data_IF_521298811369
#
_entry.id   IF_521298811369
#
_cell.length_a   1.000
_cell.length_b   1.000
_cell.length_c   1.000
_cell.angle_alpha   90.00
_cell.angle_beta   90.00
_cell.angle_gamma   90.00
#
_symmetry.space_group_name_H-M   'P 1'
#
loop_
_entity.id
_entity.type
_entity.pdbx_description
1 polymer ?
#
# COMPACT_ATOMS: atom_id res chain seq x y z
N UNK A 1 -21.04 -2.90 7.08
CA UNK A 1 -20.79 -1.12 7.07
C UNK A 1 -21.70 -1.07 5.47
N UNK A 2 -22.55 0.22 5.64
CA UNK A 2 -23.93 0.56 4.64
C UNK A 2 -23.64 1.85 3.83
N UNK A 3 -23.26 1.34 2.45
CA UNK A 3 -23.22 2.68 1.91
C UNK A 3 -24.74 2.97 1.13
N UNK A 4 -24.68 4.46 0.58
CA UNK A 4 -25.77 5.11 0.58
C UNK A 4 -26.31 5.11 -0.96
N UNK A 5 -25.06 4.46 -1.34
CA UNK A 5 -25.05 3.52 -3.12
C UNK A 5 -25.76 2.90 -3.47
N UNK A 6 -27.17 2.57 -4.44
CA UNK A 6 -27.58 1.65 -5.02
C UNK A 6 -25.98 0.26 -5.44
N UNK A 7 -26.18 -0.63 -5.85
CA UNK A 7 -25.52 -1.66 -6.40
C UNK A 7 -25.04 -1.43 -7.34
N UNK A 8 -25.85 -0.86 -8.45
CA UNK A 8 -25.41 -0.08 -9.56
C UNK A 8 -24.45 0.90 -9.78
N UNK A 9 -25.10 2.27 -9.11
CA UNK A 9 -23.70 3.32 -8.49
C UNK A 9 -22.73 2.60 -7.69
N UNK A 10 -22.88 1.90 -6.97
CA UNK A 10 -21.07 1.46 -6.32
C UNK A 10 -20.14 0.75 -7.42
N UNK A 11 -21.24 -0.13 -8.33
CA UNK A 11 -20.04 -0.33 -9.14
C UNK A 11 -19.71 0.02 -10.38
N UNK A 12 -20.45 1.26 -10.49
CA UNK A 12 -20.02 2.44 -11.54
C UNK A 12 -19.30 3.15 -11.34
N UNK A 13 -19.06 3.28 -9.67
CA UNK A 13 -17.61 3.82 -8.73
C UNK A 13 -16.52 2.95 -8.72
N UNK A 14 -16.81 1.76 -8.65
CA UNK A 14 -15.72 0.48 -8.74
C UNK A 14 -14.67 0.82 -9.80
N UNK A 15 -15.84 0.92 -10.95
CA UNK A 15 -14.99 1.36 -12.67
C UNK A 15 -14.25 2.65 -12.90
N UNK A 16 -15.05 3.56 -12.46
CA UNK A 16 -14.82 4.62 -12.70
C UNK A 16 -13.39 5.03 -12.21
N UNK A 17 -12.65 4.51 -10.13
CA UNK A 17 -11.85 5.14 -9.52
C UNK A 17 -10.88 3.85 -9.10
N UNK A 18 -11.26 2.76 -10.42
CA UNK A 18 -10.17 1.63 -9.80
C UNK A 18 -9.44 1.45 -11.57
N UNK A 19 -7.70 0.96 -11.15
CA UNK A 19 -7.54 0.46 -12.51
C UNK A 19 -7.30 -0.95 -12.49
N UNK A 20 -7.58 -1.72 -13.24
CA UNK A 20 -7.68 -3.48 -13.78
C UNK A 20 -6.26 -3.31 -13.38
N UNK A 21 -6.39 -4.39 -12.33
CA UNK A 21 -4.70 -5.11 -12.18
C UNK A 21 -4.81 -5.71 -10.99
N UNK A 22 -3.74 -6.52 -10.52
CA UNK A 22 -3.28 -7.42 -9.31
C UNK A 22 -2.68 -6.73 -8.17
N UNK A 23 -3.91 -6.23 -7.34
CA UNK A 23 -3.29 -5.48 -6.16
C UNK A 23 -2.17 -5.96 -5.10
N UNK A 24 -2.26 -6.94 -5.30
CA UNK A 24 -0.55 -7.88 -4.39
C UNK A 24 0.57 -7.13 -5.51
N UNK A 25 0.80 -6.83 -6.87
CA UNK A 25 1.85 -6.17 -7.18
C UNK A 25 1.89 -4.66 -6.72
N UNK A 26 0.93 -4.01 -7.36
CA UNK A 26 1.24 -2.47 -6.90
C UNK A 26 1.13 -1.90 -5.28
N UNK A 27 0.90 -2.96 -4.47
CA UNK A 27 1.21 -2.58 -2.94
C UNK A 27 2.75 -3.34 -2.51
N UNK A 28 3.83 -3.35 -3.35
CA UNK A 28 5.06 -4.03 -3.15
C UNK A 28 6.04 -3.29 -3.98
N UNK A 29 7.19 -3.52 -4.10
CA UNK A 29 8.58 -2.65 -4.72
C UNK A 29 8.36 -2.72 -6.09
N UNK A 30 7.69 -3.80 -6.45
CA UNK A 30 7.16 -3.91 -7.91
C UNK A 30 5.95 -3.34 -8.68
N UNK A 31 5.34 -2.15 -8.01
CA UNK A 31 4.01 -1.55 -7.98
C UNK A 31 5.31 -0.52 -9.61
N UNK A 32 6.44 -0.53 -9.66
CA UNK A 32 7.19 0.09 -10.58
C UNK A 32 6.57 -0.37 -12.34
N UNK A 33 6.25 -1.85 -12.11
CA UNK A 33 5.65 -2.77 -13.25
C UNK A 33 4.29 -2.15 -13.78
N UNK A 34 3.85 -1.38 -13.09
CA UNK A 34 2.54 -1.13 -12.86
C UNK A 34 2.37 0.26 -13.79
N UNK A 35 3.66 1.57 -13.79
CA UNK A 35 3.78 2.52 -14.40
C UNK A 35 3.14 2.88 -16.03
N UNK A 36 2.99 2.36 -16.24
CA UNK A 36 2.57 2.16 -17.86
C UNK A 36 0.95 2.52 -17.98
N UNK A 37 -0.08 1.91 -16.89
CA UNK A 37 -1.45 2.22 -16.73
C UNK A 37 -0.79 4.00 -15.93
N UNK A 38 -2.03 4.37 -16.51
CA UNK A 38 -2.17 5.77 -16.54
C UNK A 38 -2.65 6.09 -14.94
N UNK A 39 -2.06 7.07 -14.17
CA UNK A 39 -2.43 7.26 -12.64
C UNK A 39 -3.66 7.94 -12.04
N UNK A 40 -4.55 8.04 -13.45
CA UNK A 40 -6.06 9.11 -13.09
C UNK A 40 -7.04 8.19 -12.30
N UNK A 41 -6.81 6.84 -11.94
CA UNK A 41 -7.47 6.00 -10.98
C UNK A 41 -7.28 6.32 -9.71
N UNK A 42 -7.98 6.77 -8.62
CA UNK A 42 -7.37 6.32 -7.13
C UNK A 42 -6.92 4.95 -6.36
N UNK A 43 -7.90 3.71 -7.16
CA UNK A 43 -7.56 2.74 -6.63
C UNK A 43 -7.00 1.80 -7.63
N UNK A 44 -6.56 0.79 -7.46
CA UNK A 44 -5.53 -0.34 -8.00
C UNK A 44 -5.86 -1.55 -7.71
N UNK A 45 -7.04 -2.49 -8.58
CA UNK A 45 -7.42 -3.78 -8.13
C UNK A 45 -8.02 -4.43 -8.75
N UNK A 46 -9.32 -5.49 -8.45
CA UNK A 46 -10.44 -6.02 -9.34
C UNK A 46 -11.35 -6.37 -8.68
N UNK A 47 -12.39 -6.27 -9.03
CA UNK A 47 -13.74 -6.54 -8.78
C UNK A 47 -14.60 -7.23 -9.68
N UNK A 48 -15.95 -7.70 -9.23
CA UNK A 48 -16.81 -8.84 -9.88
C UNK A 48 -18.21 -8.17 -9.53
N UNK A 49 -19.08 -9.07 -9.52
CA UNK A 49 -20.15 -8.51 -9.53
C UNK A 49 -20.59 -8.05 -7.92
N UNK A 50 -20.06 -8.80 -7.03
CA UNK A 50 -20.41 -9.14 -5.50
C UNK A 50 -19.10 -8.91 -4.62
N UNK A 51 -17.92 -8.63 -5.44
CA UNK A 51 -16.75 -8.70 -4.14
C UNK A 51 -15.83 -7.87 -5.04
N UNK A 52 -14.62 -7.18 -4.35
CA UNK A 52 -13.53 -6.31 -4.71
C UNK A 52 -12.61 -6.41 -3.85
N UNK A 53 -11.14 -6.42 -4.64
CA UNK A 53 -9.65 -6.60 -3.97
C UNK A 53 -9.28 -4.97 -4.60
N UNK A 54 -8.89 -4.08 -3.53
CA UNK A 54 -8.49 -3.06 -4.06
C UNK A 54 -7.32 -2.34 -3.13
N UNK A 55 -6.41 -1.65 -3.80
CA UNK A 55 -4.94 -0.75 -3.66
C UNK A 55 -5.43 0.35 -3.75
N UNK A 56 -4.46 0.76 -2.98
CA UNK A 56 -4.12 2.58 -3.53
C UNK A 56 -2.85 2.94 -4.77
N UNK A 57 -3.84 3.37 -5.83
CA UNK A 57 -2.84 3.52 -6.84
C UNK A 57 -1.77 4.40 -7.00
N UNK A 58 -0.24 4.07 -6.63
CA UNK A 58 0.62 5.12 -6.37
C UNK A 58 1.82 4.10 -6.73
N UNK A 59 2.53 5.14 -7.70
CA UNK A 59 3.91 4.48 -7.79
C UNK A 59 4.77 5.09 -6.61
N UNK A 60 5.19 6.33 -6.08
CA UNK A 60 6.05 6.55 -5.20
C UNK A 60 5.95 5.96 -3.87
N UNK A 61 4.72 5.49 -3.49
CA UNK A 61 4.90 5.19 -2.21
C UNK A 61 3.60 3.94 -1.91
N UNK A 62 4.27 3.25 -2.12
CA UNK A 62 4.33 1.59 -1.75
C UNK A 62 3.43 1.49 -0.38
N UNK A 63 1.94 0.97 -1.07
CA UNK A 63 1.05 0.92 0.31
C UNK A 63 0.87 -0.57 0.17
N UNK A 64 1.55 -1.20 1.35
CA UNK A 64 1.15 -3.01 1.70
C UNK A 64 0.08 -3.37 2.11
N UNK A 65 -1.08 -2.51 1.71
CA UNK A 65 -2.26 -2.99 2.48
C UNK A 65 -3.52 -3.27 1.32
N UNK A 66 -4.82 -3.97 1.44
CA UNK A 66 -6.10 -4.57 0.39
C UNK A 66 -6.52 -4.47 1.19
N UNK A 67 -8.10 -3.48 0.66
CA UNK A 67 -9.03 -3.86 0.85
C UNK A 67 -9.87 -4.82 0.47
N UNK A 68 -9.95 -6.10 0.76
CA UNK A 68 -10.82 -7.28 0.58
C UNK A 68 -12.32 -6.98 1.03
N UNK A 69 -13.21 -6.99 -0.26
CA UNK A 69 -14.61 -7.33 0.55
C UNK A 69 -15.83 -7.84 -0.70
N UNK A 70 -17.02 -7.98 0.08
CA UNK A 70 -17.82 -8.36 -0.59
C UNK A 70 -19.24 -7.15 -0.53
N UNK A 71 -19.99 -7.06 -1.58
CA UNK A 71 -21.06 -5.77 -1.35
C UNK A 71 -22.36 -6.75 -1.93
N UNK A 72 -23.44 -6.01 -1.42
CA UNK A 72 -24.89 -6.97 -1.69
C UNK A 72 -25.86 -5.36 -1.66
N UNK A 73 -26.91 -5.96 -2.45
CA UNK A 73 -28.14 -5.32 -2.01
C UNK A 73 -28.78 -5.49 -1.52
N UNK A 74 -29.10 -4.46 -0.45
CA UNK A 74 -30.25 -4.22 0.66
C UNK A 74 -31.45 -3.54 0.23
N UNK A 75 -32.26 -3.01 0.93
CA UNK A 75 -34.05 -2.37 0.62
C UNK A 75 -33.36 -0.61 0.79
N UNK A 76 -32.40 -0.47 1.16
CA UNK A 76 -32.02 1.12 1.42
C UNK A 76 -30.58 1.60 0.86
N UNK A 77 -30.07 0.66 -0.13
CA UNK A 77 -28.60 0.63 -0.53
C UNK A 77 -27.89 -0.59 -0.81
N UNK A 78 -26.56 -0.26 -0.46
CA UNK A 78 -25.42 -1.63 -0.54
C UNK A 78 -25.04 -1.75 0.53
N UNK A 79 -25.23 -2.93 0.95
CA UNK A 79 -24.03 -3.46 2.36
C UNK A 79 -22.63 -4.08 1.91
N UNK A 80 -21.50 -3.34 2.54
CA UNK A 80 -20.64 -3.51 2.29
C UNK A 80 -19.86 -4.22 3.74
N UNK A 81 -19.14 -5.59 3.14
CA UNK A 81 -18.17 -6.02 4.24
C UNK A 81 -16.99 -5.97 3.64
N UNK A 82 -15.58 -5.25 4.03
CA UNK A 82 -14.64 -4.99 3.87
C UNK A 82 -13.64 -5.42 5.15
N UNK A 83 -12.68 -5.75 4.69
CA UNK A 83 -11.51 -6.18 5.61
C UNK A 83 -10.40 -5.63 4.90
N UNK A 84 -9.53 -4.84 5.60
CA UNK A 84 -8.03 -4.10 5.30
C UNK A 84 -6.84 -5.66 5.51
N UNK A 85 -6.67 -6.22 4.78
CA UNK A 85 -5.51 -7.14 5.01
C UNK A 85 -4.03 -6.76 4.63
N UNK A 86 -2.81 -7.28 5.34
CA UNK A 86 -1.31 -7.07 4.88
C UNK A 86 -0.88 -7.54 3.29
N UNK A 87 -0.19 -6.70 2.46
CA UNK A 87 0.58 -7.93 1.90
C UNK A 87 1.31 -8.13 2.28
N UNK A 88 1.49 -9.30 2.74
CA UNK A 88 2.85 -10.04 3.49
C UNK A 88 4.31 -9.34 2.73
N UNK A 89 4.03 -10.07 1.21
CA UNK A 89 5.52 -9.42 1.03
C UNK A 89 5.91 -8.04 0.89
N UNK A 90 5.43 -7.02 0.62
CA UNK A 90 5.41 -5.65 0.50
C UNK A 90 5.87 -5.23 2.09
N UNK A 91 5.13 -5.56 3.32
CA UNK A 91 4.95 -5.32 4.64
C UNK A 91 6.32 -5.87 5.30
N UNK A 92 6.71 -7.00 5.02
CA UNK A 92 8.28 -7.71 5.25
C UNK A 92 9.11 -6.82 4.61
N UNK A 93 9.19 -6.76 3.57
CA UNK A 93 10.21 -6.01 2.29
C UNK A 93 10.50 -4.43 3.32
N UNK A 94 9.45 -4.01 3.73
CA UNK A 94 9.72 -2.60 4.21
C UNK A 94 10.26 -2.36 5.64
N UNK A 95 10.11 -3.08 6.33
CA UNK A 95 10.81 -3.96 7.84
C UNK A 95 12.03 -4.60 7.64
N UNK A 96 12.57 -5.38 6.68
CA UNK A 96 13.50 -6.05 6.63
C UNK A 96 14.30 -5.04 5.93
N UNK A 97 14.52 -4.15 5.25
CA UNK A 97 15.48 -3.85 4.53
C UNK A 97 15.95 -2.96 4.97
N UNK A 98 15.67 -2.19 5.78
CA UNK A 98 16.45 -0.98 6.67
C UNK A 98 17.83 -2.22 7.37
N UNK A 99 17.13 -3.48 7.91
CA UNK A 99 17.86 -4.21 8.58
C UNK A 99 18.96 -4.49 8.13
N UNK A 100 19.10 -5.26 6.79
CA UNK A 100 19.58 -5.80 5.96
C UNK A 100 20.61 -4.78 5.74
N UNK A 101 20.08 -3.38 5.23
CA UNK A 101 21.00 -2.30 4.85
C UNK A 101 22.33 -2.28 5.88
N UNK A 102 21.69 -1.96 7.12
CA UNK A 102 22.93 -1.72 8.35
C UNK A 102 23.48 -2.96 8.42
N UNK A 103 23.29 -3.77 8.38
CA UNK A 103 23.44 -5.33 8.85
C UNK A 103 25.19 -5.36 7.46
N UNK A 104 24.39 -5.17 6.40
CA UNK A 104 25.36 -5.25 5.14
C UNK A 104 26.64 -4.15 5.09
N UNK A 105 26.21 -3.01 5.48
CA UNK A 105 26.64 -1.50 6.11
C UNK A 105 27.88 -1.92 6.76
N UNK A 106 27.85 -2.58 7.68
CA UNK A 106 28.20 -2.58 8.96
C UNK A 106 29.37 -3.68 8.58
N UNK A 107 28.93 -4.99 8.28
CA UNK A 107 29.92 -5.82 7.74
C UNK A 107 31.00 -5.80 6.55
N UNK A 108 30.52 -4.68 5.58
CA UNK A 108 31.69 -4.11 5.04
C UNK A 108 32.48 -2.97 5.52
N UNK A 109 32.23 -2.34 6.60
CA UNK A 109 32.87 -1.15 6.98
C UNK A 109 33.80 -1.87 8.17
N UNK A 110 33.81 -2.91 8.81
CA UNK A 110 34.33 -3.87 9.74
C UNK A 110 35.80 -3.90 9.13
N UNK A 111 35.22 -4.48 7.71
CA UNK A 111 36.52 -5.06 6.74
C UNK A 111 37.46 -3.82 6.92
N UNK A 112 36.77 -3.04 5.92
CA UNK A 112 37.43 -1.20 5.92
C UNK A 112 37.66 -0.08 6.94
N UNK A 113 37.43 -0.70 8.03
CA UNK A 113 37.33 0.08 9.45
C UNK A 113 39.18 0.96 9.27
N UNK A 114 40.28 0.47 9.07
CA UNK A 114 41.38 1.49 9.13
C UNK A 114 41.56 2.14 8.04
N UNK A 115 40.87 2.30 7.42
CA UNK A 115 40.25 3.37 6.03
C UNK A 115 39.48 4.38 6.13
N UNK A 116 38.54 3.82 6.79
CA UNK A 116 37.14 5.11 6.63
C UNK A 116 37.18 5.69 8.28
N UNK A 117 37.39 5.39 9.47
CA UNK A 117 37.55 5.40 10.28
C UNK A 117 36.15 6.62 11.13
N UNK A 118 36.16 6.47 11.81
CA UNK A 118 34.65 6.67 12.72
C UNK A 118 34.38 8.06 12.30
N UNK A 119 34.95 8.78 11.65
CA UNK A 119 34.35 10.03 10.82
C UNK A 119 33.23 9.83 9.65
N UNK A 120 33.88 8.64 9.07
CA UNK A 120 32.77 8.24 8.03
C UNK A 120 31.59 7.32 8.43
N UNK A 121 31.86 6.75 9.78
CA UNK A 121 30.91 5.26 10.49
C UNK A 121 29.54 5.85 10.91
N UNK A 122 29.68 7.13 11.39
CA UNK A 122 29.06 7.85 12.80
C UNK A 122 27.76 8.52 11.41
N UNK A 123 28.24 9.12 10.53
CA UNK A 123 27.36 10.38 9.85
C UNK A 123 26.22 8.97 9.13
N UNK A 124 26.90 8.09 8.20
CA UNK A 124 26.53 6.92 7.57
C UNK A 124 25.11 6.05 8.00
N UNK A 125 25.48 5.36 9.60
CA UNK A 125 24.92 4.68 10.56
C UNK A 125 23.61 5.79 10.76
N UNK A 126 23.78 6.99 11.02
CA UNK A 126 22.89 7.97 11.52
C UNK A 126 21.67 8.14 10.07
N UNK A 127 22.29 8.62 8.94
CA UNK A 127 21.52 7.87 7.59
C UNK A 127 20.82 6.96 7.19
N UNK A 128 21.97 5.73 7.59
CA UNK A 128 20.99 4.50 7.65
C UNK A 128 19.76 4.58 8.33
N UNK A 129 19.54 5.07 9.55
CA UNK A 129 18.05 5.09 10.43
C UNK A 129 16.72 6.04 9.62
N UNK A 130 17.21 6.49 8.28
CA UNK A 130 16.35 7.30 7.65
C UNK A 130 15.39 6.04 7.05
N UNK A 131 15.85 5.04 6.98
CA UNK A 131 15.71 3.88 6.32
C UNK A 131 14.30 3.10 6.65
N UNK A 132 14.28 3.56 8.19
CA UNK A 132 12.75 3.43 9.14
C UNK A 132 11.50 4.37 9.10
N UNK A 133 11.80 5.20 8.47
CA UNK A 133 10.34 5.93 7.92
C UNK A 133 9.53 5.17 7.37
N UNK A 134 9.70 4.58 6.29
CA UNK A 134 8.77 4.15 5.56
C UNK A 134 7.88 3.21 6.31
N UNK A 135 8.40 2.46 7.24
CA UNK A 135 7.82 1.75 8.18
C UNK A 135 6.60 2.31 9.22
N UNK A 136 6.98 3.77 9.96
CA UNK A 136 6.03 4.99 10.36
C UNK A 136 5.13 5.04 9.78
N UNK A 137 5.34 5.74 8.34
CA UNK A 137 4.00 5.82 6.99
C UNK A 137 3.44 5.22 6.49
N UNK A 138 3.53 3.67 6.79
CA UNK A 138 2.62 2.70 6.35
C UNK A 138 1.21 2.75 6.85
N UNK A 139 1.61 3.06 8.03
CA UNK A 139 0.40 2.89 9.07
C UNK A 139 -0.84 4.12 8.65
N UNK A 140 0.01 5.36 8.40
CA UNK A 140 -1.03 6.41 7.65
C UNK A 140 -1.37 6.02 6.64
N UNK A 141 -0.85 5.54 5.91
CA UNK A 141 -0.92 5.02 4.59
C UNK A 141 -2.45 3.97 4.61
N UNK A 142 -2.59 3.29 5.66
CA UNK A 142 -2.82 2.17 5.41
C UNK A 142 -5.07 2.89 6.03
N UNK A 143 -4.56 4.00 7.03
CA UNK A 143 -5.66 5.04 7.29
C UNK A 143 -6.74 5.62 6.62
N UNK A 144 -5.21 6.22 5.67
CA UNK A 144 -5.64 7.03 4.38
C UNK A 144 -6.28 6.06 3.11
N UNK A 145 -5.87 5.15 3.08
CA UNK A 145 -6.50 4.24 1.89
C UNK A 145 -8.01 4.03 2.26
N UNK A 146 -8.00 3.71 3.53
CA UNK A 146 -9.22 3.06 4.35
C UNK A 146 -10.28 4.29 3.85
N UNK A 147 -9.75 5.82 4.63
CA UNK A 147 -10.49 6.90 4.74
C UNK A 147 -11.24 7.24 3.36
N UNK A 148 -10.20 6.68 2.24
CA UNK A 148 -10.51 7.35 0.85
C UNK A 148 -11.35 6.37 -0.09
N UNK A 149 -11.78 5.08 0.70
CA UNK A 149 -12.65 4.06 0.63
C UNK A 149 -13.80 4.62 1.01
N UNK A 150 -14.07 4.47 2.23
CA UNK A 150 -15.17 5.08 2.99
C UNK A 150 -16.27 6.48 2.30
N UNK A 151 -14.94 7.19 2.16
CA UNK A 151 -15.08 8.51 1.46
C UNK A 151 -16.14 8.50 0.05
N UNK A 152 -15.27 7.95 -0.71
CA UNK A 152 -15.68 7.86 -2.13
C UNK A 152 -16.77 6.61 -2.26
N UNK A 153 -16.96 6.23 -1.58
CA UNK A 153 -17.64 4.60 -2.01
C UNK A 153 -19.14 5.19 -0.60
N UNK A 154 -18.82 6.28 -0.25
CA UNK A 154 -20.05 6.92 0.87
C UNK A 154 -20.75 5.68 1.93
N UNK A 155 -19.62 5.10 2.36
CA UNK A 155 -19.99 4.05 3.34
C UNK A 155 -20.27 4.79 4.63
N UNK A 156 -21.49 4.00 5.32
CA UNK A 156 -21.71 4.34 7.17
C UNK A 156 -21.41 3.66 7.87
#
# INVERSE_FOLDING_TARGET
MRSSLSVEDFRGRLTELTNIGEPIINGTPFAIMTVFDSPKSLFYGQFDKESFRLTSNGLTHITPYIIDGTFTQTDNGTEVNYKIRKIWFGYLWIRLLPIIAILSFNLVFVKEMGRFGLVVFIPINLFLLLLFIPIILTNVKKKRLEELFIKHFEIN
#
